data_IF_057931811975
#
_entry.id   IF_057931811975
#
_cell.length_a   1.000
_cell.length_b   1.000
_cell.length_c   1.000
_cell.angle_alpha   90.00
_cell.angle_beta   90.00
_cell.angle_gamma   90.00
#
_symmetry.space_group_name_H-M   'P 1'
#
loop_
_entity.id
_entity.type
_entity.pdbx_description
1 polymer ?
#
# COMPACT_ATOMS: atom_id res chain seq x y z
N UNK A 1 -4.79 -9.13 -12.77
CA UNK A 1 -3.74 -8.51 -13.09
C UNK A 1 -4.37 -6.87 -12.63
N UNK A 2 -3.14 -6.33 -11.60
CA UNK A 2 -4.21 -4.93 -11.09
C UNK A 2 -3.83 -3.50 -12.40
N UNK A 3 -4.81 -2.70 -12.66
CA UNK A 3 -4.45 -2.16 -13.21
C UNK A 3 -4.55 -0.58 -12.70
N UNK A 4 -2.92 0.00 -13.48
CA UNK A 4 -2.37 0.45 -12.61
C UNK A 4 -2.30 2.45 -13.18
N UNK A 5 -3.01 3.37 -13.05
CA UNK A 5 -2.92 4.39 -13.60
C UNK A 5 -1.59 5.22 -13.67
N UNK A 6 -0.48 4.95 -13.95
CA UNK A 6 0.81 5.62 -14.60
C UNK A 6 0.97 6.35 -15.17
N UNK A 7 2.29 7.18 -14.99
CA UNK A 7 2.41 8.33 -15.80
C UNK A 7 2.66 7.62 -17.20
N UNK A 8 2.92 6.65 -17.79
CA UNK A 8 2.72 5.93 -19.40
C UNK A 8 1.32 6.41 -19.75
N UNK A 9 0.53 5.77 -19.12
CA UNK A 9 -0.89 6.43 -19.75
C UNK A 9 -1.30 7.74 -19.34
N UNK A 10 -0.86 8.09 -18.74
CA UNK A 10 -1.13 9.73 -18.52
C UNK A 10 -0.86 10.46 -19.24
N UNK A 11 0.47 9.88 -19.77
CA UNK A 11 1.45 10.46 -21.07
C UNK A 11 0.49 10.21 -22.49
N UNK A 12 -0.22 9.17 -22.33
CA UNK A 12 -0.84 8.91 -23.69
C UNK A 12 -2.01 9.19 -24.01
N UNK A 13 -2.20 9.81 -22.91
CA UNK A 13 -3.78 10.95 -22.97
C UNK A 13 -3.49 12.20 -23.23
N UNK A 14 -2.75 12.69 -22.76
CA UNK A 14 -1.92 14.13 -23.07
C UNK A 14 -1.41 14.09 -24.44
N UNK A 15 -0.76 13.12 -25.24
CA UNK A 15 -0.85 13.04 -26.46
C UNK A 15 -1.68 12.74 -27.46
N UNK A 16 -2.79 11.99 -27.22
CA UNK A 16 -4.13 11.97 -27.94
C UNK A 16 -4.50 13.50 -28.41
N UNK A 17 -4.50 14.76 -27.43
CA UNK A 17 -5.35 15.96 -27.88
C UNK A 17 -6.87 15.55 -27.36
N UNK A 18 -7.37 14.72 -26.92
CA UNK A 18 -8.31 14.77 -26.76
C UNK A 18 -8.92 14.66 -25.25
N UNK A 19 -8.25 15.62 -24.13
CA UNK A 19 -8.59 15.88 -23.09
C UNK A 19 -7.78 17.31 -22.95
N UNK A 20 -8.43 17.85 -22.84
CA UNK A 20 -8.14 20.27 -23.00
C UNK A 20 -6.91 19.70 -21.88
N UNK A 21 -7.18 19.25 -20.72
CA UNK A 21 -6.07 18.90 -19.59
C UNK A 21 -6.43 17.54 -18.94
N UNK A 22 -4.73 17.43 -18.97
CA UNK A 22 -4.72 15.92 -17.62
C UNK A 22 -3.75 16.05 -16.55
N UNK A 23 -3.76 15.88 -15.54
CA UNK A 23 -3.79 16.14 -14.07
C UNK A 23 -2.52 15.22 -13.88
N UNK A 24 -0.97 15.03 -14.33
CA UNK A 24 -0.30 14.37 -13.93
C UNK A 24 0.16 13.78 -12.47
N UNK A 25 -0.44 14.63 -11.49
CA UNK A 25 -0.34 14.30 -9.94
C UNK A 25 -1.39 13.26 -9.76
N UNK A 26 -2.42 12.81 -10.76
CA UNK A 26 -3.27 11.80 -10.43
C UNK A 26 -2.56 10.30 -10.52
N UNK A 27 -1.09 10.20 -10.96
CA UNK A 27 -0.24 9.32 -11.72
C UNK A 27 0.14 8.30 -10.17
N UNK A 28 -0.25 7.14 -10.63
CA UNK A 28 -0.03 5.97 -9.47
C UNK A 28 1.87 6.10 -9.61
N UNK A 29 2.62 5.82 -8.59
CA UNK A 29 4.08 4.98 -8.48
C UNK A 29 4.17 3.76 -8.83
N UNK A 30 4.62 3.79 -10.25
CA UNK A 30 4.69 2.43 -10.80
C UNK A 30 6.08 1.77 -10.46
N UNK A 31 5.82 0.99 -9.48
CA UNK A 31 7.64 0.26 -9.20
C UNK A 31 8.25 -0.64 -10.22
N UNK A 32 7.40 -0.83 -10.88
CA UNK A 32 8.06 -2.30 -12.42
C UNK A 32 9.05 -1.67 -12.98
N UNK A 33 10.01 -2.08 -13.33
CA UNK A 33 10.99 -1.88 -14.01
C UNK A 33 11.47 0.00 -13.80
N UNK A 34 11.59 0.57 -12.66
CA UNK A 34 11.59 1.81 -12.12
C UNK A 34 13.14 1.47 -12.00
N UNK A 35 13.84 2.84 -12.62
CA UNK A 35 15.37 3.13 -12.48
C UNK A 35 16.04 1.06 -13.17
N UNK A 36 15.41 0.63 -13.59
CA UNK A 36 16.48 -0.79 -13.99
C UNK A 36 17.32 -0.20 -15.08
N UNK A 37 17.12 0.34 -15.95
CA UNK A 37 18.04 0.66 -17.03
C UNK A 37 17.65 0.34 -18.15
N UNK A 38 18.22 0.24 -19.39
CA UNK A 38 17.86 -0.09 -20.84
C UNK A 38 18.32 -1.59 -21.26
N UNK A 39 19.01 -2.10 -19.61
CA UNK A 39 18.67 -3.55 -20.36
C UNK A 39 17.81 -4.51 -19.58
N UNK A 40 16.83 -3.49 -19.04
CA UNK A 40 15.27 -4.15 -18.48
C UNK A 40 14.50 -4.35 -19.81
N UNK A 41 14.39 -2.88 -20.32
CA UNK A 41 13.53 -2.82 -21.11
C UNK A 41 14.05 -3.81 -22.77
N UNK A 42 15.54 -4.12 -23.26
CA UNK A 42 15.83 -4.75 -24.10
C UNK A 42 15.58 -5.62 -23.75
N UNK A 43 16.32 -6.20 -23.09
CA UNK A 43 16.59 -7.95 -22.10
C UNK A 43 15.37 -8.05 -21.28
N UNK A 44 15.00 -7.41 -20.43
CA UNK A 44 14.13 -8.16 -19.64
C UNK A 44 15.00 -9.63 -18.78
N UNK A 45 13.82 -10.67 -18.47
CA UNK A 45 13.95 -11.49 -17.56
C UNK A 45 15.63 -12.43 -18.80
N UNK A 46 15.88 -12.38 -19.95
CA UNK A 46 16.62 -12.77 -20.36
C UNK A 46 18.23 -11.66 -20.49
N UNK A 47 18.15 -10.74 -20.18
CA UNK A 47 19.19 -9.91 -19.36
C UNK A 47 20.37 -10.84 -18.32
N UNK A 48 21.58 -10.92 -18.18
CA UNK A 48 22.53 -11.32 -17.30
C UNK A 48 22.12 -10.61 -15.79
N UNK A 49 21.60 -9.50 -15.74
CA UNK A 49 21.32 -9.15 -14.38
C UNK A 49 19.70 -10.13 -14.23
N UNK A 50 20.05 -9.75 -12.53
CA UNK A 50 18.90 -10.11 -11.95
C UNK A 50 18.18 -8.82 -12.20
N UNK A 51 16.40 -9.44 -11.92
CA UNK A 51 15.19 -7.95 -11.81
C UNK A 51 14.27 -9.27 -10.96
N UNK A 52 14.42 -8.39 -9.73
CA UNK A 52 13.46 -9.05 -8.69
C UNK A 52 11.36 -9.09 -9.04
N UNK A 53 11.37 -8.11 -10.25
CA UNK A 53 9.92 -8.39 -10.97
C UNK A 53 10.06 -9.83 -11.96
N UNK A 54 10.69 -10.78 -12.19
CA UNK A 54 11.22 -12.48 -12.68
C UNK A 54 11.29 -13.14 -11.66
N UNK A 55 10.98 -13.67 -11.70
CA UNK A 55 11.13 -15.37 -11.21
C UNK A 55 12.11 -15.80 -11.91
N UNK A 56 13.21 -16.46 -11.38
CA UNK A 56 14.02 -17.78 -11.22
C UNK A 56 14.02 -19.13 -11.11
N UNK A 57 13.09 -19.20 -10.20
CA UNK A 57 12.73 -20.47 -10.03
C UNK A 57 11.42 -20.91 -10.64
N UNK A 58 11.97 -22.60 -11.17
CA UNK A 58 10.78 -23.07 -11.66
C UNK A 58 9.05 -23.49 -10.89
N UNK A 59 10.20 -23.64 -9.73
CA UNK A 59 8.42 -23.84 -8.72
C UNK A 59 9.02 -24.23 -6.97
N UNK A 60 7.96 -22.69 -6.85
CA UNK A 60 8.15 -22.62 -5.25
C UNK A 60 6.62 -22.37 -5.20
N UNK A 61 6.07 -22.80 -3.49
CA UNK A 61 4.52 -22.70 -3.45
C UNK A 61 4.62 -21.39 -2.90
N UNK A 62 3.88 -20.47 -3.15
CA UNK A 62 3.44 -19.66 -2.78
C UNK A 62 4.62 -18.36 -2.50
N UNK A 63 5.25 -17.47 -3.36
CA UNK A 63 6.17 -16.51 -3.71
C UNK A 63 5.61 -15.38 -3.49
N UNK A 64 5.63 -14.27 -2.36
CA UNK A 64 5.41 -12.72 -2.74
C UNK A 64 5.91 -12.40 -3.95
N UNK A 65 4.67 -11.71 -4.66
CA UNK A 65 5.06 -10.93 -6.03
C UNK A 65 5.94 -10.04 -5.62
N UNK A 66 6.45 -9.09 -6.50
CA UNK A 66 7.77 -8.18 -6.43
C UNK A 66 7.39 -6.93 -6.00
N UNK A 67 6.21 -6.44 -5.62
CA UNK A 67 5.42 -5.38 -5.94
C UNK A 67 4.81 -5.93 -3.70
N UNK A 68 4.69 -7.13 -3.35
CA UNK A 68 4.79 -7.59 -1.99
C UNK A 68 3.13 -7.21 -1.68
N UNK A 69 1.99 -7.02 -2.94
CA UNK A 69 0.49 -6.86 -2.58
C UNK A 69 0.05 -8.17 -1.88
N UNK A 70 0.79 -9.21 -2.78
CA UNK A 70 0.12 -10.77 -2.74
C UNK A 70 1.16 -11.50 -2.95
N UNK A 71 0.59 -13.04 -2.83
CA UNK A 71 1.95 -13.86 -3.15
C UNK A 71 0.53 -14.99 -4.07
N UNK A 72 1.65 -16.05 -4.72
CA UNK A 72 1.33 -17.26 -5.64
C UNK A 72 1.79 -17.81 -6.13
N UNK A 73 1.66 -17.99 -7.09
CA UNK A 73 2.43 -19.29 -7.97
C UNK A 73 3.24 -18.60 -9.52
N UNK A 74 4.24 -19.02 -9.40
CA UNK A 74 5.27 -18.59 -10.61
C UNK A 74 4.62 -18.74 -12.15
N UNK A 75 4.10 -17.78 -13.05
CA UNK A 75 3.14 -18.04 -14.12
C UNK A 75 4.26 -17.75 -15.13
N UNK A 76 3.88 -18.19 -16.60
CA UNK A 76 4.59 -17.45 -17.92
C UNK A 76 3.63 -16.91 -19.09
N UNK A 77 3.74 -15.85 -19.64
CA UNK A 77 2.76 -15.38 -20.73
C UNK A 77 3.23 -15.02 -21.55
N UNK A 78 2.44 -14.64 -22.78
CA UNK A 78 3.40 -14.52 -23.67
C UNK A 78 3.11 -12.54 -23.97
N UNK A 79 2.56 -11.99 -23.30
CA UNK A 79 2.38 -10.67 -23.14
C UNK A 79 3.72 -9.51 -21.98
N UNK A 80 4.25 -11.06 -22.05
CA UNK A 80 5.89 -10.66 -20.96
C UNK A 80 6.88 -11.32 -21.65
N UNK A 81 6.55 -11.22 -22.82
CA UNK A 81 8.26 -12.22 -23.37
C UNK A 81 8.21 -13.60 -23.35
N UNK A 82 7.51 -14.09 -22.20
CA UNK A 82 7.43 -15.41 -22.00
C UNK A 82 8.76 -15.51 -20.63
N UNK A 83 8.96 -14.24 -20.07
CA UNK A 83 9.11 -13.50 -18.62
C UNK A 83 8.38 -14.60 -17.53
N UNK A 84 9.75 -15.20 -16.41
CA UNK A 84 8.59 -15.66 -15.16
C UNK A 84 8.30 -14.84 -14.72
N UNK A 85 7.05 -14.56 -14.16
CA UNK A 85 6.66 -13.93 -12.63
C UNK A 85 5.80 -14.34 -11.97
N UNK A 86 5.73 -14.14 -10.61
CA UNK A 86 4.36 -14.31 -9.22
C UNK A 86 2.98 -14.04 -10.33
N UNK A 87 1.91 -14.37 -10.33
CA UNK A 87 0.70 -14.62 -9.99
C UNK A 87 0.05 -14.50 -8.85
N UNK A 88 -0.62 -13.58 -8.43
CA UNK A 88 -0.83 -13.12 -6.95
C UNK A 88 -2.18 -14.24 -7.30
N UNK A 89 -2.39 -15.19 -6.32
CA UNK A 89 -3.46 -16.18 -6.06
C UNK A 89 -3.85 -15.39 -4.80
N UNK A 90 -3.76 -14.43 -3.64
CA UNK A 90 -3.77 -14.49 -2.35
C UNK A 90 -3.37 -12.92 -2.70
N UNK A 91 -4.58 -11.75 -2.72
CA UNK A 91 -4.01 -10.38 -2.46
C UNK A 91 -4.23 -9.88 -0.75
N UNK A 92 -2.96 -9.24 -0.37
CA UNK A 92 -3.07 -8.93 0.80
C UNK A 92 -3.76 -8.15 1.99
N UNK A 93 -3.91 -6.80 0.50
CA UNK A 93 -5.27 -5.57 0.40
C UNK A 93 -6.70 -6.26 0.92
N UNK A 94 -6.90 -7.96 0.08
CA UNK A 94 -8.18 -8.01 -0.14
C UNK A 94 -8.80 -8.84 1.46
N UNK A 95 -9.79 -7.86 2.33
CA UNK A 95 -10.21 -8.29 3.18
C UNK A 95 -11.15 -9.82 3.32
N UNK A 96 -11.52 -10.20 2.09
CA UNK A 96 -12.07 -11.12 1.99
C UNK A 96 -11.46 -12.89 2.41
N UNK A 97 -10.29 -12.28 2.50
CA UNK A 97 -9.51 -13.54 2.67
C UNK A 97 -9.52 -13.95 4.25
N UNK A 98 -9.94 -12.85 5.02
CA UNK A 98 -9.99 -12.87 6.12
C UNK A 98 -11.18 -13.97 6.86
N UNK A 99 -10.57 -15.66 6.66
CA UNK A 99 -11.10 -16.77 7.58
C UNK A 99 -10.96 -16.75 8.89
N UNK A 100 -11.39 -17.70 9.50
CA UNK A 100 -11.71 -18.12 10.75
C UNK A 100 -10.06 -18.68 11.43
N UNK A 101 -9.43 -19.54 10.31
CA UNK A 101 -8.05 -20.00 10.46
C UNK A 101 -7.07 -19.41 10.31
N UNK A 102 -7.00 -18.04 9.82
CA UNK A 102 -5.90 -16.69 10.18
C UNK A 102 -5.57 -16.68 11.42
N UNK A 103 -5.98 -16.42 12.84
CA UNK A 103 -5.43 -16.19 13.95
C UNK A 103 -4.28 -17.27 14.03
N UNK A 104 -3.78 -18.53 13.86
CA UNK A 104 -3.30 -19.10 14.63
C UNK A 104 -2.04 -19.03 13.28
N UNK A 105 -1.93 -18.17 12.13
CA UNK A 105 -0.76 -17.75 11.16
C UNK A 105 -0.79 -15.90 11.52
N UNK A 106 -1.05 -15.73 12.44
CA UNK A 106 -0.82 -14.02 12.72
C UNK A 106 -0.89 -13.91 11.50
N UNK A 107 -2.21 -14.01 10.46
CA UNK A 107 -2.21 -13.27 8.91
C UNK A 107 -2.73 -11.87 9.19
N UNK A 108 -2.63 -10.99 8.45
CA UNK A 108 -3.93 -10.04 8.78
C UNK A 108 -4.37 -9.47 7.21
N UNK A 109 -5.31 -8.99 6.96
CA UNK A 109 -5.71 -8.89 5.08
C UNK A 109 -6.38 -7.17 5.27
N UNK A 110 -5.96 -6.54 4.57
CA UNK A 110 -6.20 -5.37 4.54
C UNK A 110 -5.32 -4.06 3.63
N UNK A 111 -6.25 -3.07 3.64
CA UNK A 111 -4.83 -2.25 2.44
C UNK A 111 -3.67 -1.97 3.12
N UNK A 112 -3.29 -1.78 4.33
CA UNK A 112 -2.08 -2.08 4.70
C UNK A 112 -1.19 -3.08 4.71
N UNK A 113 -1.98 -3.93 4.19
CA UNK A 113 -1.21 -5.28 4.42
C UNK A 113 -0.31 -6.14 2.90
N UNK A 114 0.57 -6.40 3.36
CA UNK A 114 1.82 -6.58 2.67
C UNK A 114 2.23 -8.16 2.96
N UNK A 115 2.87 -8.49 2.05
CA UNK A 115 3.50 -9.93 1.65
C UNK A 115 5.09 -9.97 2.40
N UNK A 116 4.77 -10.86 3.31
CA UNK A 116 6.67 -10.67 3.29
C UNK A 116 6.93 -12.83 3.44
N UNK A 117 7.83 -12.84 3.26
CA UNK A 117 8.14 -14.46 3.56
C UNK A 117 8.25 -14.60 5.05
N UNK A 118 7.67 -15.31 5.69
CA UNK A 118 7.49 -15.25 6.74
C UNK A 118 6.62 -16.37 7.64
N UNK A 119 7.14 -17.16 8.69
CA UNK A 119 6.50 -18.42 8.91
C UNK A 119 6.32 -18.27 10.45
N UNK A 120 5.56 -16.75 10.49
CA UNK A 120 4.61 -16.42 11.88
C UNK A 120 3.82 -17.47 12.04
N UNK A 121 3.64 -17.43 13.54
CA UNK A 121 2.31 -18.23 14.26
C UNK A 121 2.10 -18.57 15.83
N UNK A 122 1.39 -18.44 16.33
CA UNK A 122 0.82 -18.88 17.46
C UNK A 122 1.65 -19.68 18.56
N UNK A 123 2.23 -20.29 17.78
CA UNK A 123 3.49 -21.32 19.00
C UNK A 123 2.47 -22.66 18.53
N UNK A 124 1.29 -22.71 18.67
CA UNK A 124 -0.02 -24.11 18.81
C UNK A 124 0.21 -24.95 17.91
N UNK A 125 1.03 -24.45 16.29
CA UNK A 125 0.54 -25.73 15.79
C UNK A 125 1.69 -25.68 14.78
N UNK A 126 2.38 -26.69 14.94
CA UNK A 126 3.99 -26.97 13.91
C UNK A 126 4.08 -27.38 12.86
N UNK A 127 2.50 -27.21 12.16
CA UNK A 127 2.53 -27.70 10.59
C UNK A 127 2.46 -26.93 9.52
N UNK A 128 2.58 -25.84 9.58
CA UNK A 128 2.85 -24.74 8.47
C UNK A 128 3.82 -24.72 7.52
N UNK A 129 4.10 -25.72 6.63
CA UNK A 129 4.67 -25.01 5.40
C UNK A 129 4.55 -24.18 4.24
N UNK A 130 4.10 -23.54 4.74
CA UNK A 130 3.92 -21.69 4.37
C UNK A 130 4.59 -20.46 4.39
N UNK A 131 5.64 -20.67 3.54
CA UNK A 131 6.37 -19.48 4.05
C UNK A 131 6.38 -18.04 3.69
N UNK A 132 5.20 -17.91 3.49
CA UNK A 132 4.65 -16.46 2.65
C UNK A 132 3.59 -16.29 3.42
N UNK A 133 3.38 -15.05 3.28
CA UNK A 133 1.83 -14.50 4.56
C UNK A 133 1.64 -12.90 4.43
N UNK A 134 0.87 -12.44 4.85
CA UNK A 134 0.60 -10.84 4.95
C UNK A 134 0.21 -10.78 6.24
N UNK A 135 0.87 -9.49 6.00
CA UNK A 135 1.16 -8.85 7.98
C UNK A 135 0.56 -7.16 7.58
N UNK A 136 0.28 -6.68 8.88
CA UNK A 136 -0.09 -5.41 8.85
C UNK A 136 1.06 -4.58 8.61
N UNK A 137 1.27 -3.39 8.17
CA UNK A 137 2.71 -3.40 7.29
C UNK A 137 2.64 -1.12 7.97
N UNK A 138 3.66 -0.60 8.46
CA UNK A 138 3.25 0.30 8.54
C UNK A 138 4.76 1.12 8.38
N UNK A 139 4.71 2.21 7.42
CA UNK A 139 6.31 2.68 7.16
C UNK A 139 6.22 3.69 7.22
N UNK A 140 7.19 4.23 8.05
CA UNK A 140 7.69 5.76 8.13
C UNK A 140 7.23 6.54 7.16
N UNK A 141 7.25 7.57 7.32
CA UNK A 141 7.53 8.90 6.00
C UNK A 141 8.50 8.93 5.97
N UNK A 142 9.89 8.31 6.17
CA UNK A 142 11.07 8.88 5.13
C UNK A 142 11.61 7.28 4.78
N UNK A 143 10.88 6.43 4.87
CA UNK A 143 11.36 5.21 4.58
C UNK A 143 12.60 4.23 5.14
N UNK A 144 12.54 4.80 6.50
CA UNK A 144 13.67 4.35 7.37
C UNK A 144 13.59 3.34 8.00
N UNK A 145 12.37 2.69 8.15
CA UNK A 145 11.91 1.71 8.99
C UNK A 145 10.36 1.17 8.50
N UNK A 146 9.86 -0.41 9.02
CA UNK A 146 8.73 -0.62 8.81
C UNK A 146 8.33 -1.21 9.72
N UNK A 147 7.07 -1.09 10.56
CA UNK A 147 6.69 -1.88 11.20
C UNK A 147 6.07 -2.79 11.14
N UNK A 148 5.68 -4.11 11.36
CA UNK A 148 5.07 -4.84 11.39
C UNK A 148 3.70 -5.34 12.62
N UNK A 149 2.84 -5.82 12.42
CA UNK A 149 1.79 -5.24 13.42
C UNK A 149 0.99 -6.98 13.12
N UNK A 150 1.09 -7.55 13.80
CA UNK A 150 0.14 -8.97 14.58
C UNK A 150 -1.51 -8.26 14.74
N UNK A 151 -2.25 -9.20 14.40
CA UNK A 151 -3.79 -9.51 14.60
C UNK A 151 -3.93 -9.35 16.45
N UNK A 152 -3.42 -10.26 16.59
CA UNK A 152 -3.21 -10.94 18.39
C UNK A 152 -2.32 -10.00 19.15
N UNK A 153 -2.90 -9.44 20.17
CA UNK A 153 -2.36 -7.61 20.65
C UNK A 153 -1.30 -8.59 21.87
N UNK A 154 -1.16 -9.76 22.34
CA UNK A 154 -0.01 -10.41 22.89
C UNK A 154 1.36 -10.44 21.99
N UNK A 155 1.28 -10.26 21.16
CA UNK A 155 2.59 -10.12 20.16
C UNK A 155 2.89 -8.89 19.99
N UNK A 156 4.22 -8.53 20.32
CA UNK A 156 5.38 -6.92 20.16
C UNK A 156 4.92 -6.60 18.62
N UNK A 157 4.99 -6.05 18.34
CA UNK A 157 5.31 -5.38 16.66
C UNK A 157 6.58 -5.17 16.50
N UNK A 158 6.83 -5.82 15.56
CA UNK A 158 8.05 -5.95 14.66
C UNK A 158 8.57 -4.66 13.88
N UNK A 159 9.91 -4.36 14.23
CA UNK A 159 10.49 -3.50 13.21
C UNK A 159 12.03 -3.60 12.59
N UNK A 160 11.82 -3.87 11.45
CA UNK A 160 12.42 -3.88 10.13
C UNK A 160 13.01 -2.11 9.96
N UNK A 161 14.38 -2.23 10.51
CA UNK A 161 15.26 -0.96 10.17
C UNK A 161 15.79 -1.31 9.08
N UNK A 162 16.76 0.02 8.60
CA UNK A 162 17.60 -0.65 7.36
C UNK A 162 18.87 -1.17 7.49
N UNK A 163 19.02 -1.29 8.87
CA UNK A 163 20.37 -2.16 8.77
C UNK A 163 19.10 -3.53 8.76
N UNK A 164 18.16 -3.95 8.82
CA UNK A 164 17.45 -5.57 9.03
C UNK A 164 16.99 -5.66 7.71
N UNK A 165 17.71 -4.42 6.49
CA UNK A 165 16.88 -5.49 5.31
C UNK A 165 17.96 -6.71 4.64
N UNK A 166 16.74 -7.63 4.28
CA UNK A 166 17.32 -9.02 4.18
C UNK A 166 17.56 -9.86 4.93
N UNK A 167 17.13 -9.80 6.34
CA UNK A 167 17.00 -10.56 7.60
C UNK A 167 16.28 -10.77 8.03
N UNK A 168 16.45 -11.67 7.93
CA UNK A 168 15.22 -12.62 8.83
C UNK A 168 15.03 -12.37 10.90
N UNK A 169 14.22 -12.09 11.08
CA UNK A 169 13.80 -11.75 12.71
C UNK A 169 13.12 -12.86 13.06
N UNK A 170 13.12 -12.99 14.05
CA UNK A 170 12.38 -13.98 15.32
C UNK A 170 10.78 -13.28 14.93
N UNK A 171 9.85 -14.03 15.35
CA UNK A 171 8.46 -13.18 15.93
C UNK A 171 8.44 -12.69 17.43
N UNK A 172 8.66 -13.76 17.90
CA UNK A 172 9.36 -13.72 19.59
C UNK A 172 10.87 -14.29 19.71
N UNK A 173 11.30 -12.74 20.05
CA UNK A 173 13.22 -13.37 20.59
C UNK A 173 12.59 -14.22 21.57
N UNK A 174 14.38 -15.15 21.23
CA UNK A 174 14.77 -16.67 22.00
C UNK A 174 13.63 -17.58 22.23
N UNK A 175 12.31 -17.44 20.91
CA UNK A 175 11.23 -18.12 20.38
C UNK A 175 10.80 -19.01 19.31
N UNK A 176 11.84 -19.44 18.71
CA UNK A 176 11.84 -20.00 17.51
C UNK A 176 10.27 -20.53 17.07
N UNK A 177 9.34 -21.36 17.86
CA UNK A 177 8.34 -21.80 17.99
C UNK A 177 7.65 -21.14 17.04
N UNK A 178 7.35 -19.35 17.44
CA UNK A 178 6.59 -18.56 17.01
C UNK A 178 7.04 -18.27 15.37
N UNK A 179 8.08 -18.39 14.69
CA UNK A 179 8.31 -18.61 13.42
C UNK A 179 9.02 -17.02 13.59
N UNK A 180 8.94 -16.66 11.84
CA UNK A 180 10.45 -15.76 11.73
C UNK A 180 9.52 -14.82 10.49
N UNK A 181 9.84 -13.75 10.24
CA UNK A 181 10.29 -12.89 9.07
C UNK A 181 10.98 -12.25 8.82
N UNK A 182 11.27 -12.29 7.09
CA UNK A 182 12.52 -11.62 6.43
C UNK A 182 11.99 -10.61 5.99
N UNK A 183 13.04 -9.53 6.38
CA UNK A 183 12.49 -7.98 6.62
C UNK A 183 12.95 -7.22 4.87
N UNK A 184 12.35 -6.73 4.39
CA UNK A 184 12.28 -6.39 2.58
C UNK A 184 13.79 -5.96 2.62
N UNK A 185 14.06 -6.50 1.46
CA UNK A 185 15.70 -6.03 0.98
C UNK A 185 15.74 -4.48 0.53
N UNK A 186 14.96 -4.27 0.18
CA UNK A 186 14.10 -2.64 -0.16
C UNK A 186 13.33 -1.76 0.02
N UNK A 187 13.83 -1.20 1.39
CA UNK A 187 12.65 -0.83 2.24
C UNK A 187 11.84 0.57 1.58
N UNK A 188 12.73 1.35 0.61
CA UNK A 188 12.33 2.70 -0.36
C UNK A 188 10.86 1.78 -1.06
N UNK A 189 12.04 0.69 -1.86
CA UNK A 189 10.76 0.17 -2.98
C UNK A 189 9.59 -0.40 -1.92
N UNK A 190 9.57 -1.13 -1.35
CA UNK A 190 8.64 -1.70 -0.69
C UNK A 190 7.29 -0.89 -0.24
N UNK A 191 8.15 0.23 0.69
CA UNK A 191 7.03 1.19 1.48
C UNK A 191 6.54 2.69 0.12
N UNK A 192 7.52 2.63 -1.36
CA UNK A 192 6.74 3.08 -2.28
C UNK A 192 5.44 3.00 -2.87
N UNK A 193 4.66 2.51 -2.09
CA UNK A 193 3.48 1.80 -2.61
C UNK A 193 2.72 3.24 -2.06
N UNK A 194 1.64 3.29 -3.15
CA UNK A 194 0.46 3.85 -3.04
C UNK A 194 -1.01 2.98 -2.45
N UNK A 195 -0.80 4.00 -0.94
CA UNK A 195 -1.97 2.78 -0.21
C UNK A 195 -3.62 3.75 -0.76
N UNK A 196 -4.20 2.21 -0.90
CA UNK A 196 -5.47 2.18 -1.24
C UNK A 196 -6.31 2.63 -0.62
N UNK A 197 -7.31 3.66 -0.45
CA UNK A 197 -8.60 4.00 0.41
C UNK A 197 -9.31 2.81 0.51
N UNK A 198 -9.87 2.42 1.95
CA UNK A 198 -10.29 1.97 2.43
C UNK A 198 -12.20 1.46 1.38
N UNK A 199 -12.54 0.57 1.21
CA UNK A 199 -14.21 0.54 0.42
C UNK A 199 -13.91 1.60 -1.10
N UNK A 200 -13.12 2.07 -1.50
CA UNK A 200 -12.62 2.88 -2.66
C UNK A 200 -13.67 3.82 -2.94
N UNK A 201 -13.54 4.63 -1.41
CA UNK A 201 -14.46 6.06 -1.17
C UNK A 201 -15.85 5.81 -1.59
N UNK A 202 -16.74 4.29 -1.70
CA UNK A 202 -17.99 3.87 -1.25
C UNK A 202 -18.23 4.23 -2.55
N UNK A 203 -17.49 4.16 -3.68
CA UNK A 203 -17.70 5.27 -4.92
C UNK A 203 -18.64 6.30 -4.98
N UNK A 204 -18.59 6.72 -3.86
CA UNK A 204 -18.83 7.85 -3.72
C UNK A 204 -17.96 9.06 -3.38
N UNK A 205 -16.68 9.51 -4.79
CA UNK A 205 -15.69 10.11 -4.76
C UNK A 205 -13.96 9.09 -5.21
N UNK A 206 -13.44 9.76 -5.16
CA UNK A 206 -12.34 9.22 -5.40
C UNK A 206 -10.90 9.31 -4.71
N UNK A 207 -10.24 8.17 -4.56
CA UNK A 207 -8.86 7.73 -4.10
C UNK A 207 -7.51 8.28 -4.10
N UNK A 208 -6.87 9.17 -3.87
CA UNK A 208 -5.91 10.05 -4.59
C UNK A 208 -5.03 10.18 -4.04
N UNK A 209 -3.67 8.53 -4.09
CA UNK A 209 -2.27 9.02 -2.72
C UNK A 209 -2.97 8.31 -1.75
N UNK A 210 -4.10 7.43 -1.51
CA UNK A 210 -4.30 6.81 0.06
C UNK A 210 -4.87 8.36 0.20
N UNK A 211 -5.88 9.37 -0.08
CA UNK A 211 -6.13 10.69 0.58
C UNK A 211 -7.59 10.72 -0.44
N UNK A 212 -8.87 10.68 0.51
CA UNK A 212 -9.92 10.85 -0.32
C UNK A 212 -10.45 12.16 -0.72
N UNK A 213 -10.69 11.86 -2.12
CA UNK A 213 -11.18 13.67 -2.75
C UNK A 213 -12.93 13.13 -2.59
N UNK A 214 -13.95 13.94 -2.30
CA UNK A 214 -15.47 13.35 -2.06
C UNK A 214 -15.96 14.09 -3.24
N UNK A 215 -17.01 13.42 -3.59
CA UNK A 215 -17.85 13.70 -4.83
C UNK A 215 -18.71 14.95 -3.99
N UNK A 216 -19.38 16.14 -4.65
CA UNK A 216 -20.18 17.07 -4.32
C UNK A 216 -20.94 16.36 -3.64
N UNK A 217 -21.82 16.86 -2.34
CA UNK A 217 -22.29 16.53 -1.21
C UNK A 217 -21.96 14.78 -0.32
N UNK A 218 -20.98 14.78 -0.47
CA UNK A 218 -20.18 13.95 0.27
C UNK A 218 -19.59 13.78 1.34
N UNK A 219 -18.80 13.16 2.47
CA UNK A 219 -17.91 13.59 3.39
C UNK A 219 -17.70 12.33 4.21
N UNK A 220 -17.19 11.71 5.43
CA UNK A 220 -16.64 11.03 6.42
C UNK A 220 -15.11 10.40 5.86
N UNK A 221 -15.02 9.11 6.65
CA UNK A 221 -13.40 8.68 6.75
C UNK A 221 -13.29 7.99 5.39
N UNK A 222 -14.77 7.51 4.84
CA UNK A 222 -14.62 6.44 3.88
C UNK A 222 -15.89 7.06 2.60
N UNK A 223 -16.01 8.30 2.75
CA UNK A 223 -16.99 8.75 1.88
C UNK A 223 -18.61 8.08 1.96
N UNK A 224 -18.66 7.84 2.84
CA UNK A 224 -20.35 6.83 3.11
C UNK A 224 -21.27 8.02 3.79
N UNK A 225 -20.88 9.15 4.38
CA UNK A 225 -21.81 10.28 5.01
C UNK A 225 -22.35 10.75 3.83
N UNK A 226 -23.53 11.54 3.85
CA UNK A 226 -23.97 12.36 2.64
C UNK A 226 -24.39 13.89 3.16
N UNK A 227 -23.78 14.78 3.05
CA UNK A 227 -23.98 15.84 3.43
C UNK A 227 -25.69 16.50 3.35
N UNK A 228 -26.50 17.05 4.04
CA UNK A 228 -27.64 17.32 4.33
C UNK A 228 -27.87 18.54 3.77
N UNK A 229 -27.03 19.49 3.77
CA UNK A 229 -26.41 20.77 3.74
C UNK A 229 -25.25 20.84 2.97
N UNK A 230 -25.46 21.85 2.09
CA UNK A 230 -23.99 22.36 1.38
C UNK A 230 -23.59 23.26 1.86
N UNK A 231 -21.84 23.03 2.13
CA UNK A 231 -21.17 23.63 3.37
C UNK A 231 -20.43 24.71 2.00
N UNK A 232 -20.26 25.95 2.40
CA UNK A 232 -19.48 26.79 1.73
C UNK A 232 -17.74 26.84 1.71
N UNK A 233 -17.88 26.81 3.16
CA UNK A 233 -16.47 26.69 3.72
C UNK A 233 -16.19 25.27 4.31
N UNK A 234 -15.89 25.50 4.95
CA UNK A 234 -15.40 23.65 5.73
C UNK A 234 -15.89 22.92 6.41
N UNK A 235 -15.26 21.70 6.17
CA UNK A 235 -16.09 20.45 6.83
C UNK A 235 -15.36 19.73 7.70
N UNK A 236 -15.83 19.81 9.41
CA UNK A 236 -15.45 19.21 10.40
C UNK A 236 -14.95 17.01 9.92
N UNK A 237 -14.16 16.42 10.05
CA UNK A 237 -13.93 15.34 9.89
C UNK A 237 -14.70 14.30 10.92
N UNK A 238 -14.79 15.08 11.99
CA UNK A 238 -15.35 14.13 13.33
C UNK A 238 -16.50 14.33 13.08
N UNK A 239 -17.15 15.81 12.76
CA UNK A 239 -18.38 15.85 12.60
C UNK A 239 -18.83 16.46 10.77
N UNK A 240 -18.89 15.40 10.22
CA UNK A 240 -18.94 15.66 8.59
C UNK A 240 -20.57 15.96 8.67
N UNK A 241 -21.11 16.13 9.31
CA UNK A 241 -22.39 17.47 9.20
C UNK A 241 -22.21 18.88 9.32
N UNK A 242 -21.14 19.19 10.14
CA UNK A 242 -20.95 20.44 10.83
C UNK A 242 -20.17 21.67 10.16
N UNK A 243 -20.91 22.14 8.84
CA UNK A 243 -20.35 23.28 8.33
C UNK A 243 -18.95 24.39 9.48
N UNK A 244 -17.91 24.45 9.18
CA UNK A 244 -17.31 25.82 10.05
C UNK A 244 -16.68 26.78 8.89
N UNK A 245 -16.59 27.75 9.45
CA UNK A 245 -16.39 29.11 8.97
C UNK A 245 -14.55 29.54 8.80
N UNK A 246 -14.06 28.57 9.49
CA UNK A 246 -12.78 28.07 9.81
C UNK A 246 -12.27 26.84 10.73
N UNK A 247 -11.09 26.20 10.66
CA UNK A 247 -10.91 24.99 10.91
C UNK A 247 -10.56 25.58 12.78
N UNK A 248 -11.07 24.32 13.99
CA UNK A 248 -11.00 24.63 15.06
C UNK A 248 -9.17 24.29 15.14
N UNK A 249 -9.17 24.78 16.43
CA UNK A 249 -7.79 24.66 17.05
C UNK A 249 -6.98 23.26 17.11
N UNK A 250 -5.82 22.70 16.42
CA UNK A 250 -5.48 21.82 16.34
C UNK A 250 -5.64 20.63 15.13
N UNK A 251 -6.95 21.22 14.44
CA UNK A 251 -7.36 21.14 13.18
C UNK A 251 -6.85 22.57 11.92
N UNK A 252 -6.47 21.45 10.60
CA UNK A 252 -6.03 22.10 9.74
C UNK A 252 -7.09 22.50 8.03
N UNK A 253 -7.40 23.48 7.58
CA UNK A 253 -8.27 23.92 6.52
C UNK A 253 -7.77 23.00 5.23
N UNK A 254 -7.99 21.55 5.07
CA UNK A 254 -7.45 21.08 3.58
C UNK A 254 -7.82 21.39 2.10
N UNK A 255 -7.37 21.15 1.23
CA UNK A 255 -7.47 21.15 -0.08
C UNK A 255 -8.86 21.09 -0.58
N UNK A 256 -9.11 19.87 0.07
CA UNK A 256 -10.66 19.45 -0.07
C UNK A 256 -11.61 19.88 1.12
N UNK A 257 -11.73 21.04 1.24
CA UNK A 257 -12.34 21.52 2.57
C UNK A 257 -12.40 20.99 3.67
N UNK A 258 -12.07 20.08 3.96
CA UNK A 258 -11.79 19.52 5.45
C UNK A 258 -11.34 19.88 6.28
N UNK A 259 -11.05 19.97 7.64
CA UNK A 259 -10.31 20.04 8.42
C UNK A 259 -9.93 18.84 9.35
N UNK A 260 -8.69 18.62 9.57
CA UNK A 260 -8.35 17.46 10.05
C UNK A 260 -6.89 17.80 11.15
N UNK A 261 -6.53 16.72 11.82
CA UNK A 261 -5.16 17.08 12.34
C UNK A 261 -4.01 16.75 11.98
N UNK A 262 -4.12 15.63 10.97
CA UNK A 262 -2.67 15.59 10.07
C UNK A 262 -2.91 16.07 9.31
N UNK A 263 -1.76 16.09 8.27
CA UNK A 263 -1.70 17.06 6.66
C UNK A 263 -2.04 15.77 6.07
N UNK A 264 -2.12 16.35 5.10
CA UNK A 264 -1.95 15.24 3.79
C UNK A 264 -0.95 15.24 2.65
N UNK A 265 -0.33 14.16 2.23
CA UNK A 265 1.17 13.70 1.97
C UNK A 265 1.16 14.88 0.88
N UNK A 266 2.37 15.33 1.30
CA UNK A 266 2.99 16.45 0.47
C UNK A 266 2.90 18.06 0.65
N UNK A 267 2.35 17.75 1.77
CA UNK A 267 1.73 19.22 2.12
C UNK A 267 2.23 20.21 3.88
N UNK A 268 2.41 21.04 4.16
CA UNK A 268 3.15 21.46 5.45
C UNK A 268 2.44 21.88 5.96
N UNK A 269 1.97 22.38 7.19
CA UNK A 269 1.40 23.24 8.23
C UNK A 269 2.02 24.20 8.00
N UNK A 270 1.24 25.36 7.55
CA UNK A 270 1.62 26.89 8.09
C UNK A 270 0.77 27.55 9.21
N UNK A 271 0.84 27.26 10.15
CA UNK A 271 1.33 27.61 11.81
C UNK A 271 0.44 29.01 11.97
N UNK A 272 0.58 29.92 10.93
CA UNK A 272 0.25 31.27 11.07
C UNK A 272 -0.87 31.68 10.16
N UNK A 273 -1.60 30.52 9.10
CA UNK A 273 -2.82 31.11 8.76
C UNK A 273 -3.76 29.58 9.13
N UNK A 274 -3.21 29.00 9.43
CA UNK A 274 -4.48 27.65 9.79
C UNK A 274 -4.65 26.74 8.16
N UNK A 275 -3.78 27.10 7.19
CA UNK A 275 -4.28 26.35 5.79
C UNK A 275 -3.19 25.82 5.20
N UNK A 276 -3.15 25.15 3.96
CA UNK A 276 -1.77 24.59 3.16
C UNK A 276 -0.99 25.08 2.76
N UNK A 277 -0.03 24.83 2.34
CA UNK A 277 0.79 25.58 1.09
C UNK A 277 1.62 24.19 0.45
N UNK A 278 1.76 24.33 -0.57
CA UNK A 278 2.45 23.02 -1.18
C UNK A 278 4.26 23.59 -1.17
#
# INVERSE_FOLDING_TARGET
MESILSIFTIAVLKDTGYYAEVNESMANNIQWGKNKGCDFVLKACQSGTYYSEFSRTEYCRGQCSSQNYGYGEVVQNSLMDNCKKINNSVLCEDYSNLKQFHDNLLQYYGVNSRCFRSTANDGLYNKFHQTTRCHHVICSPDFTYITIGFPDQRFQKLVCTQQDQGKQMEVVKEKPEYGFIECSDNQREFCSYTPECPYYCNLKGICIHGEYKFSHGWSGTYCQVQLKRFCAQFILDDDSQKCVQQCPQGKFANPDKFCREQCPNGYYQDNINNIYQM
#
